data_IF_297737008423
#
_entry.id   IF_297737008423
#
_cell.length_a   1.000
_cell.length_b   1.000
_cell.length_c   1.000
_cell.angle_alpha   90.00
_cell.angle_beta   90.00
_cell.angle_gamma   90.00
#
_symmetry.space_group_name_H-M   'P 1'
#
loop_
_entity.id
_entity.type
_entity.pdbx_description
1 polymer ?
#
# COMPACT_ATOMS: atom_id res chain seq x y z
N UNK A 1 -15.45 -16.31 4.15
CA UNK A 1 -13.96 -17.49 3.50
C UNK A 1 -13.17 -16.98 4.46
N UNK A 2 -12.17 -17.87 4.27
CA UNK A 2 -11.08 -18.45 5.09
C UNK A 2 -9.75 -18.40 4.51
N UNK A 3 -8.36 -17.57 4.43
CA UNK A 3 -7.51 -17.98 3.49
C UNK A 3 -7.57 -17.20 2.40
N UNK A 4 -8.07 -16.11 2.36
CA UNK A 4 -8.45 -15.38 0.67
C UNK A 4 -7.68 -14.07 0.81
N UNK A 5 -7.21 -14.12 -0.63
CA UNK A 5 -6.89 -12.78 -0.83
C UNK A 5 -7.91 -11.84 -1.97
N UNK A 6 -8.45 -11.26 -1.23
CA UNK A 6 -9.22 -10.03 -2.30
C UNK A 6 -8.24 -8.82 -2.61
N UNK A 7 -8.54 -8.62 -4.15
CA UNK A 7 -8.18 -7.48 -4.50
C UNK A 7 -9.32 -6.51 -5.26
N UNK A 8 -9.49 -5.47 -4.86
CA UNK A 8 -10.07 -4.29 -5.10
C UNK A 8 -9.47 -3.18 -6.32
N UNK A 9 -9.97 -3.61 -7.57
CA UNK A 9 -9.42 -2.63 -8.45
C UNK A 9 -10.19 -1.97 -8.39
N UNK A 10 -9.69 -0.36 -8.11
CA UNK A 10 -10.78 0.74 -8.02
C UNK A 10 -10.92 1.36 -9.73
N UNK A 11 -11.84 2.03 -10.26
CA UNK A 11 -11.73 3.05 -11.17
C UNK A 11 -10.82 4.05 -10.95
N UNK A 12 -10.51 4.99 -11.92
CA UNK A 12 -9.95 6.30 -12.30
C UNK A 12 -10.52 6.72 -10.96
N UNK A 13 -9.77 7.79 -10.17
CA UNK A 13 -10.67 8.71 -9.32
C UNK A 13 -11.59 8.04 -8.03
N UNK A 14 -12.12 7.03 -7.94
CA UNK A 14 -13.11 6.07 -7.31
C UNK A 14 -13.33 7.04 -6.03
N UNK A 15 -12.22 7.35 -5.54
CA UNK A 15 -11.90 7.99 -3.58
C UNK A 15 -11.86 9.42 -3.93
N UNK A 16 -11.91 10.20 -5.00
CA UNK A 16 -11.85 11.54 -4.86
C UNK A 16 -13.34 12.54 -4.18
N UNK A 17 -14.49 11.71 -4.22
CA UNK A 17 -15.35 12.29 -3.48
C UNK A 17 -16.30 11.70 -2.75
N UNK A 18 -14.99 10.80 -2.07
CA UNK A 18 -15.70 9.99 -0.73
C UNK A 18 -15.01 10.82 0.73
N UNK A 19 -15.78 11.47 1.32
CA UNK A 19 -15.34 12.17 2.38
C UNK A 19 -14.36 11.66 3.48
N UNK A 20 -13.20 11.77 3.86
CA UNK A 20 -12.32 11.40 4.72
C UNK A 20 -12.54 10.48 5.83
N UNK A 21 -13.96 10.80 6.91
CA UNK A 21 -14.15 10.20 7.99
C UNK A 21 -15.27 8.63 7.65
N UNK A 22 -15.99 9.03 6.44
CA UNK A 22 -16.49 7.57 5.67
C UNK A 22 -14.82 6.79 5.24
N UNK A 23 -14.20 7.06 4.80
CA UNK A 23 -12.54 6.22 4.59
C UNK A 23 -12.43 5.56 5.51
N UNK A 24 -12.30 6.39 6.28
CA UNK A 24 -11.45 6.11 8.10
C UNK A 24 -12.35 4.74 8.40
N UNK A 25 -13.65 5.08 8.12
CA UNK A 25 -14.27 3.95 8.95
C UNK A 25 -14.45 2.80 7.98
N UNK A 26 -14.73 2.94 6.74
CA UNK A 26 -14.47 1.81 5.56
C UNK A 26 -12.76 0.86 5.79
N UNK A 27 -11.99 1.75 6.36
CA UNK A 27 -10.78 0.88 6.69
C UNK A 27 -11.09 0.25 8.22
N UNK A 28 -11.32 0.93 8.96
CA UNK A 28 -11.56 -0.09 9.90
C UNK A 28 -12.24 -0.99 9.88
N UNK A 29 -13.27 -1.45 9.51
CA UNK A 29 -14.16 -2.25 9.04
C UNK A 29 -13.75 -3.02 8.61
N UNK A 30 -12.92 -2.97 7.03
CA UNK A 30 -11.90 -3.90 6.80
C UNK A 30 -10.71 -4.53 7.24
N UNK A 31 -10.22 -3.70 7.82
CA UNK A 31 -9.04 -4.93 8.37
C UNK A 31 -9.31 -5.52 9.76
N UNK A 32 -10.74 -4.81 10.41
CA UNK A 32 -11.15 -6.40 11.42
C UNK A 32 -12.08 -7.21 10.60
N UNK A 33 -12.48 -6.99 9.90
CA UNK A 33 -13.40 -8.10 8.86
C UNK A 33 -12.02 -9.21 8.61
N UNK A 34 -10.95 -8.38 7.74
CA UNK A 34 -9.88 -9.69 7.01
C UNK A 34 -8.98 -10.04 8.18
N UNK A 35 -8.76 -9.26 9.43
CA UNK A 35 -8.37 -10.15 10.51
C UNK A 35 -8.93 -11.06 10.70
N UNK A 36 -10.60 -10.75 11.45
CA UNK A 36 -11.19 -11.90 11.73
C UNK A 36 -11.61 -13.47 10.56
N UNK A 37 -11.32 -12.97 9.81
CA UNK A 37 -11.52 -13.89 8.57
C UNK A 37 -10.03 -14.33 8.04
N UNK A 38 -9.26 -14.14 8.32
CA UNK A 38 -7.67 -14.58 8.32
C UNK A 38 -7.47 -14.15 6.90
N UNK A 39 -8.12 -13.01 6.32
CA UNK A 39 -7.61 -13.23 4.54
C UNK A 39 -6.93 -11.52 4.74
N UNK A 40 -6.42 -11.63 3.25
CA UNK A 40 -5.37 -9.86 2.91
C UNK A 40 -6.70 -9.12 2.01
N UNK A 41 -6.97 -7.71 2.28
CA UNK A 41 -7.40 -7.46 1.30
C UNK A 41 -6.35 -6.27 0.51
N UNK A 42 -6.25 -5.96 -0.89
CA UNK A 42 -4.96 -5.25 -1.18
C UNK A 42 -6.13 -4.41 -2.30
N UNK A 43 -6.07 -3.12 -2.08
CA UNK A 43 -7.18 -2.01 -2.64
C UNK A 43 -5.78 -1.43 -4.29
N UNK A 44 -5.90 -1.93 -5.23
CA UNK A 44 -5.56 -1.00 -6.44
C UNK A 44 -6.30 0.17 -6.44
N UNK A 45 -5.53 1.47 -6.77
CA UNK A 45 -6.24 2.53 -7.09
C UNK A 45 -5.49 3.19 -8.09
N UNK A 46 -5.71 3.17 -8.96
CA UNK A 46 -5.60 3.83 -10.10
C UNK A 46 -6.14 5.58 -10.18
N UNK A 47 -4.64 6.40 -10.65
CA UNK A 47 -5.23 7.92 -10.09
C UNK A 47 -4.15 8.21 -9.98
N UNK A 48 -3.96 9.85 -10.40
CA UNK A 48 -2.27 10.41 -9.60
C UNK A 48 -2.38 10.60 -8.03
N UNK A 49 -1.46 10.57 -7.41
CA UNK A 49 -1.40 10.35 -5.90
C UNK A 49 -1.98 11.72 -5.64
N UNK A 50 -3.03 11.87 -5.08
CA UNK A 50 -3.73 13.17 -4.26
C UNK A 50 -2.78 13.36 -3.23
N UNK A 51 -1.93 14.31 -2.72
CA UNK A 51 -1.22 14.02 -1.86
C UNK A 51 -2.16 14.21 -0.78
N UNK A 52 -3.53 14.77 -0.79
CA UNK A 52 -4.65 14.46 0.34
C UNK A 52 -4.54 13.56 1.00
N UNK A 53 -5.06 12.25 -0.07
CA UNK A 53 -6.09 11.25 0.13
C UNK A 53 -4.56 10.35 0.46
N UNK A 54 -3.16 10.16 -0.16
CA UNK A 54 -1.89 9.49 0.54
C UNK A 54 -1.73 10.15 1.88
N UNK A 55 -1.59 11.47 2.24
CA UNK A 55 -1.46 11.93 3.74
C UNK A 55 -2.25 11.07 4.63
N UNK A 56 -3.54 11.37 4.15
CA UNK A 56 -4.49 10.49 5.04
C UNK A 56 -4.52 9.32 5.60
N UNK A 57 -4.43 8.41 4.24
CA UNK A 57 -3.71 7.11 4.21
C UNK A 57 -2.40 6.69 5.18
N UNK A 58 -1.73 7.24 5.00
CA UNK A 58 -0.43 7.74 5.70
C UNK A 58 -0.23 7.58 7.31
N UNK A 59 -1.48 8.41 7.67
CA UNK A 59 -2.34 9.09 9.34
C UNK A 59 -3.04 7.34 9.59
N UNK A 60 -3.24 6.41 8.52
CA UNK A 60 -3.85 5.32 9.22
C UNK A 60 -3.00 4.11 9.23
N UNK A 61 -1.79 3.81 9.70
CA UNK A 61 -0.61 2.78 9.84
C UNK A 61 -0.98 2.17 10.61
N UNK A 62 -2.26 2.21 11.52
CA UNK A 62 -2.60 0.96 12.46
C UNK A 62 -3.56 0.58 11.75
N UNK A 63 -4.08 1.26 10.76
CA UNK A 63 -5.57 0.16 10.19
C UNK A 63 -5.29 -0.57 8.95
N UNK A 64 -3.77 -0.29 8.03
CA UNK A 64 -3.25 -0.94 7.08
C UNK A 64 -2.05 -1.61 7.18
N UNK A 65 -1.96 -2.62 6.74
CA UNK A 65 -0.24 -3.27 6.83
C UNK A 65 0.42 -2.55 5.90
N UNK A 66 0.07 -1.77 5.00
CA UNK A 66 0.99 -1.15 3.77
C UNK A 66 0.42 -0.46 2.87
N UNK A 67 1.17 0.41 2.64
CA UNK A 67 1.45 1.76 1.91
C UNK A 67 2.16 2.00 0.37
N UNK A 68 2.06 2.01 -0.59
CA UNK A 68 3.06 1.90 -1.66
C UNK A 68 2.51 2.57 -2.78
N UNK A 69 2.92 3.24 -3.42
CA UNK A 69 2.51 4.11 -4.77
C UNK A 69 3.10 3.51 -5.95
N UNK A 70 3.10 3.51 -7.45
CA UNK A 70 3.94 3.21 -7.87
C UNK A 70 3.86 5.22 -9.34
N UNK A 71 4.82 5.52 -9.35
CA UNK A 71 5.05 6.80 -10.71
C UNK A 71 5.97 6.39 -11.92
N UNK A 72 6.05 7.28 -12.40
CA UNK A 72 6.38 8.04 -13.68
C UNK A 72 7.51 8.84 -13.30
N UNK A 73 9.29 8.49 -13.18
CA UNK A 73 10.09 9.95 -13.04
C UNK A 73 11.01 9.80 -14.01
N UNK A 74 11.36 10.67 -14.59
CA UNK A 74 12.94 10.97 -14.97
C UNK A 74 12.94 9.48 -16.02
N UNK A 75 12.10 8.76 -16.66
CA UNK A 75 12.30 7.68 -17.71
C UNK A 75 12.12 6.48 -17.07
N UNK A 76 12.06 6.56 -15.63
CA UNK A 76 12.21 5.45 -15.03
C UNK A 76 10.64 5.29 -14.05
N UNK A 77 9.97 3.67 -13.88
CA UNK A 77 9.36 3.45 -13.10
C UNK A 77 9.78 3.62 -11.50
N UNK A 78 9.02 3.47 -10.59
CA UNK A 78 9.27 4.30 -9.33
C UNK A 78 8.43 3.52 -8.56
N UNK A 79 8.77 2.41 -8.08
CA UNK A 79 7.60 2.08 -6.49
C UNK A 79 8.10 2.42 -4.72
N UNK A 80 7.57 3.93 -5.27
CA UNK A 80 7.29 4.13 -3.47
C UNK A 80 6.37 3.26 -2.10
N UNK A 81 7.60 2.37 -1.25
CA UNK A 81 7.07 2.10 0.04
C UNK A 81 7.01 3.21 0.49
N UNK A 82 5.85 3.62 1.11
CA UNK A 82 5.71 4.44 2.24
C UNK A 82 5.76 3.93 3.88
N UNK A 83 5.28 2.95 3.92
CA UNK A 83 5.43 1.47 5.03
C UNK A 83 5.17 0.73 4.33
N UNK A 84 5.44 -0.80 4.80
CA UNK A 84 5.13 -2.33 5.19
C UNK A 84 5.07 -3.09 6.07
N UNK A 85 4.28 -3.52 6.80
CA UNK A 85 4.34 -4.11 8.08
C UNK A 85 4.01 -5.68 8.08
N UNK A 86 5.00 -6.69 8.33
CA UNK A 86 4.75 -7.82 8.77
C UNK A 86 5.28 -8.11 9.86
N UNK A 87 5.24 -9.87 10.14
CA UNK A 87 5.46 -10.54 11.41
C UNK A 87 7.11 -9.80 12.32
N UNK A 88 7.78 -10.11 11.18
CA UNK A 88 9.21 -9.63 10.95
C UNK A 88 9.70 -8.07 11.65
N UNK A 89 8.46 -7.26 11.39
CA UNK A 89 8.94 -5.40 11.25
C UNK A 89 7.87 -4.64 10.92
N UNK A 90 8.20 -3.43 10.25
CA UNK A 90 8.13 -2.38 9.38
C UNK A 90 9.20 -2.21 8.72
N UNK A 91 9.38 -2.61 7.33
CA UNK A 91 9.79 -1.64 6.08
C UNK A 91 9.10 0.03 5.93
N UNK A 92 9.88 0.95 5.77
CA UNK A 92 9.71 1.90 5.30
C UNK A 92 10.32 3.09 4.64
N UNK A 93 9.97 4.09 4.16
CA UNK A 93 10.80 5.27 3.32
C UNK A 93 11.63 4.39 2.23
N UNK A 94 11.23 3.55 1.20
CA UNK A 94 12.22 2.61 0.06
C UNK A 94 11.68 2.91 -0.88
N UNK A 95 12.22 3.42 -1.78
CA UNK A 95 11.99 3.62 -2.90
C UNK A 95 12.82 2.52 -3.98
N UNK A 96 11.95 2.03 -4.97
CA UNK A 96 12.64 0.85 -5.90
C UNK A 96 12.11 1.18 -6.91
N UNK A 97 13.29 1.09 -7.98
CA UNK A 97 13.07 1.20 -9.25
C UNK A 97 12.76 0.44 -9.95
N UNK A 98 11.99 0.05 -10.41
CA UNK A 98 11.10 -1.27 -11.45
C UNK A 98 11.23 -0.89 -12.82
N UNK A 99 11.00 -1.77 -13.45
CA UNK A 99 10.84 -1.90 -14.94
C UNK A 99 9.73 -2.82 -15.18
N UNK A 100 9.24 -2.68 -16.50
CA UNK A 100 8.10 -3.53 -16.87
C UNK A 100 8.83 -4.36 -18.44
N UNK A 101 8.86 -5.65 -18.43
CA UNK A 101 9.37 -6.26 -19.65
C UNK A 101 8.40 -7.02 -20.21
N UNK A 102 7.91 -6.91 -20.95
CA UNK A 102 6.90 -8.40 -21.34
C UNK A 102 5.44 -8.56 -20.94
N UNK A 103 5.14 -7.33 -20.05
CA UNK A 103 3.77 -7.60 -19.05
C UNK A 103 4.65 -7.72 -17.49
N UNK A 104 5.16 -7.61 -17.36
CA UNK A 104 6.31 -8.52 -15.69
C UNK A 104 6.96 -6.97 -15.23
N UNK A 105 6.48 -6.40 -13.99
CA UNK A 105 7.21 -5.88 -13.60
C UNK A 105 8.20 -6.77 -12.77
N UNK A 106 9.68 -6.08 -12.48
CA UNK A 106 10.55 -6.50 -11.95
C UNK A 106 11.57 -5.54 -11.57
N UNK A 107 12.25 -5.15 -10.34
CA UNK A 107 13.05 -4.50 -9.90
C UNK A 107 14.32 -4.68 -10.58
N UNK A 108 15.03 -3.48 -11.11
CA UNK A 108 16.16 -3.28 -11.71
C UNK A 108 17.38 -3.09 -10.92
N UNK A 109 17.37 -3.21 -9.58
CA UNK A 109 18.35 -3.73 -8.62
C UNK A 109 18.08 -4.17 -7.54
N UNK A 110 18.65 -5.31 -7.25
CA UNK A 110 18.20 -6.34 -6.18
C UNK A 110 19.05 -6.22 -4.86
N UNK A 111 18.89 -4.60 -4.48
CA UNK A 111 18.75 -4.30 -2.97
C UNK A 111 17.90 -4.79 -1.96
N UNK A 112 18.80 -5.77 -1.08
CA UNK A 112 17.57 -6.48 0.28
C UNK A 112 17.55 -5.08 0.85
N UNK A 113 16.42 -5.08 1.45
CA UNK A 113 15.07 -4.01 1.70
C UNK A 113 16.04 -4.00 3.42
N UNK A 114 16.78 -3.12 3.83
CA UNK A 114 16.95 -3.09 5.17
C UNK A 114 15.95 -3.26 6.38
N UNK A 115 15.68 -3.75 7.02
CA UNK A 115 15.01 -4.04 8.05
C UNK A 115 14.93 -3.45 9.24
N UNK A 116 14.27 -2.43 9.65
CA UNK A 116 14.85 -1.85 10.87
C UNK A 116 13.81 -2.41 12.14
N UNK A 117 14.86 -2.49 13.42
CA UNK A 117 13.96 -3.39 14.44
C UNK A 117 12.77 -2.23 15.08
N UNK A 118 11.99 -3.23 15.88
CA UNK A 118 11.04 -2.06 16.11
C UNK A 118 11.57 -2.15 17.57
N UNK A 119 11.72 -0.42 18.26
CA UNK A 119 11.98 -0.22 19.40
C UNK A 119 10.92 -0.24 20.55
N UNK A 120 10.28 -0.99 20.57
CA UNK A 120 8.90 -0.51 21.50
C UNK A 120 9.23 -2.12 22.14
N UNK A 121 10.40 -2.49 22.78
CA UNK A 121 10.18 -2.63 24.26
C UNK A 121 11.43 -1.75 25.36
#
# INVERSE_FOLDING_TARGET
>A
PHNYLFILVCANNAWQNIPAERLRSWLDKMNKWSRLNHCSLLVINPGNNNDKQFSLLLEEYRSLFGLASLRFQGDQHLLDIAFWCNEKGVSARQQLSVQQQKGIWTLVQSEEAEIQPRSDE
#
